data_IF_228517427431
#
_entry.id   IF_228517427431
#
_cell.length_a   1.000
_cell.length_b   1.000
_cell.length_c   1.000
_cell.angle_alpha   90.00
_cell.angle_beta   90.00
_cell.angle_gamma   90.00
#
_symmetry.space_group_name_H-M   'P 1'
#
loop_
_entity.id
_entity.type
_entity.pdbx_description
1 polymer ?
#
# COMPACT_ATOMS: atom_id res chain seq x y z
N UNK A 1 -6.13 -8.71 0.38
CA UNK A 1 -6.43 -9.63 -0.46
C UNK A 1 -4.86 -10.20 -0.98
N UNK A 2 -4.02 -9.54 -1.44
CA UNK A 2 -2.54 -9.16 -1.55
C UNK A 2 -1.38 -9.28 -0.52
N UNK A 3 -1.07 -10.36 0.15
CA UNK A 3 0.15 -9.57 1.06
C UNK A 3 1.35 -10.94 0.88
N UNK A 4 2.44 -9.52 0.33
CA UNK A 4 3.90 -10.16 0.25
C UNK A 4 4.41 -9.28 1.48
N UNK A 5 5.06 -10.45 1.83
CA UNK A 5 6.67 -10.42 3.26
C UNK A 5 7.81 -11.29 2.46
N UNK A 6 8.69 -9.86 2.59
CA UNK A 6 10.05 -10.42 2.44
C UNK A 6 10.21 -10.52 0.98
N UNK A 7 9.65 -10.38 0.23
CA UNK A 7 9.86 -10.09 -1.35
C UNK A 7 10.43 -9.77 -1.87
N UNK A 8 11.54 -10.10 -3.31
CA UNK A 8 11.93 -9.20 -3.80
C UNK A 8 12.14 -8.95 -5.76
N UNK A 9 12.07 -8.09 -6.28
CA UNK A 9 11.58 -8.07 -7.55
C UNK A 9 9.82 -8.60 -7.55
N UNK A 10 9.42 -7.40 -7.56
CA UNK A 10 7.63 -8.00 -7.90
C UNK A 10 7.33 -6.81 -8.84
N UNK A 11 6.16 -7.05 -9.67
CA UNK A 11 5.24 -6.73 -10.76
C UNK A 11 4.15 -6.73 -9.91
N UNK A 12 3.55 -5.92 -9.98
CA UNK A 12 1.84 -6.13 -9.68
C UNK A 12 1.40 -5.10 -10.87
N UNK A 13 1.26 -5.44 -11.89
CA UNK A 13 0.40 -5.46 -13.33
C UNK A 13 -0.64 -5.60 -13.74
N UNK A 14 -1.53 -4.21 -13.76
CA UNK A 14 -2.74 -4.48 -14.91
C UNK A 14 -4.18 -5.26 -14.36
N UNK A 15 -3.79 -5.70 -12.84
CA UNK A 15 -5.28 -6.09 -12.10
C UNK A 15 -6.22 -5.21 -11.90
N UNK A 16 -7.43 -5.63 -11.18
CA UNK A 16 -8.31 -5.11 -10.87
C UNK A 16 -8.29 -5.98 -9.21
N UNK A 17 -8.57 -6.00 -8.08
CA UNK A 17 -8.24 -6.28 -7.08
C UNK A 17 -9.56 -5.33 -6.21
N UNK A 18 -10.84 -6.62 -6.16
CA UNK A 18 -11.70 -5.76 -5.19
C UNK A 18 -12.35 -6.75 -4.27
N UNK A 19 -12.92 -5.81 -2.65
CA UNK A 19 -13.64 -5.99 -2.07
C UNK A 19 -13.13 -7.18 -1.30
N UNK A 20 -11.94 -6.71 -0.43
CA UNK A 20 -10.94 -6.91 0.50
C UNK A 20 -11.87 -7.29 1.90
N UNK A 21 -11.43 -8.44 2.35
CA UNK A 21 -12.69 -8.36 3.72
C UNK A 21 -11.70 -6.92 4.68
N UNK A 22 -10.20 -6.49 4.44
CA UNK A 22 -9.24 -5.91 5.01
C UNK A 22 -8.34 -4.94 4.01
N UNK A 23 -7.36 -5.03 4.61
CA UNK A 23 -6.59 -4.43 3.36
C UNK A 23 -6.17 -4.92 1.96
N UNK A 24 -6.39 -4.16 0.69
CA UNK A 24 -6.12 -4.90 -0.87
C UNK A 24 -4.51 -5.15 -1.16
N UNK A 25 -3.54 -3.99 -1.15
CA UNK A 25 -2.37 -4.57 -1.39
C UNK A 25 -1.24 -3.94 0.01
N UNK A 26 -0.67 -5.41 0.42
CA UNK A 26 -0.17 -5.36 1.73
C UNK A 26 1.51 -5.85 1.51
N UNK A 27 2.54 -4.86 0.70
CA UNK A 27 4.00 -5.48 0.61
C UNK A 27 4.46 -5.15 2.14
N UNK A 28 5.13 -6.00 2.31
CA UNK A 28 5.83 -5.86 3.53
C UNK A 28 7.46 -6.48 4.17
N UNK A 29 8.24 -5.46 4.36
CA UNK A 29 9.50 -5.77 3.97
C UNK A 29 9.95 -6.21 2.60
N UNK A 30 9.59 -5.83 1.50
CA UNK A 30 9.70 -5.93 0.25
C UNK A 30 10.69 -5.10 -0.69
N UNK A 31 11.53 -5.22 -1.33
CA UNK A 31 12.47 -4.43 -2.52
C UNK A 31 12.39 -4.94 -3.53
N UNK A 32 11.92 -3.47 -4.53
CA UNK A 32 12.27 -3.89 -5.42
C UNK A 32 10.64 -3.70 -6.08
N UNK A 33 10.08 -2.89 -5.86
CA UNK A 33 8.55 -3.59 -6.47
C UNK A 33 8.08 -2.40 -7.20
N UNK A 34 7.21 -2.89 -8.27
CA UNK A 34 6.63 -1.97 -9.46
C UNK A 34 5.10 -2.14 -9.00
N UNK A 35 4.27 -1.69 -8.58
CA UNK A 35 2.76 -1.08 -8.74
C UNK A 35 1.81 -0.63 -9.63
N UNK A 36 1.44 -0.68 -10.84
CA UNK A 36 1.53 -0.25 -12.11
C UNK A 36 0.16 -0.54 -12.56
N UNK A 37 -0.59 0.55 -12.89
CA UNK A 37 -2.28 0.07 -14.20
C UNK A 37 -2.75 -0.80 -13.19
N UNK A 38 -3.06 -0.56 -11.59
CA UNK A 38 -4.05 -2.03 -10.68
C UNK A 38 -5.01 -0.75 -10.13
N UNK A 39 -6.19 -1.40 -10.56
CA UNK A 39 -7.34 -1.11 -9.62
C UNK A 39 -8.12 -1.57 -8.61
N UNK A 40 -7.99 -0.82 -7.49
CA UNK A 40 -8.31 -1.38 -6.33
C UNK A 40 -10.09 -0.99 -6.19
N UNK A 41 -10.72 -1.45 -5.84
CA UNK A 41 -11.99 -1.11 -5.27
C UNK A 41 -12.71 -1.89 -4.04
N UNK A 42 -13.67 -1.08 -3.43
CA UNK A 42 -14.05 -1.30 -2.30
C UNK A 42 -15.14 -0.49 -1.98
N UNK A 43 -16.37 -0.98 -1.16
CA UNK A 43 -17.67 0.34 -0.43
C UNK A 43 -16.43 0.91 0.30
N UNK A 44 -16.75 2.25 0.14
CA UNK A 44 -16.51 4.01 0.13
C UNK A 44 -16.34 3.68 2.10
N UNK A 45 -17.46 2.63 2.49
CA UNK A 45 -17.61 2.39 4.34
C UNK A 45 -17.16 1.17 4.23
N UNK A 46 -16.27 0.64 3.69
CA UNK A 46 -15.54 -0.51 4.15
C UNK A 46 -14.63 -0.15 5.18
N UNK A 47 -14.43 -0.74 6.59
CA UNK A 47 -13.66 -0.56 7.39
C UNK A 47 -12.21 -1.39 7.36
N UNK A 48 -10.89 -0.58 7.29
CA UNK A 48 -9.95 -0.74 6.72
C UNK A 48 -9.83 -1.33 5.47
N UNK A 49 -10.41 -0.85 5.03
CA UNK A 49 -10.58 -1.21 3.14
C UNK A 49 -9.48 -0.61 2.49
N UNK A 50 -8.06 -0.36 3.17
CA UNK A 50 -7.16 0.56 2.37
C UNK A 50 -6.94 -0.02 0.82
N UNK A 51 -6.40 1.13 0.02
CA UNK A 51 -5.69 0.46 -1.21
C UNK A 51 -4.79 -0.68 -1.35
N UNK A 52 -3.46 0.35 -1.26
CA UNK A 52 -1.83 0.27 -1.52
C UNK A 52 -1.56 0.54 0.16
N UNK A 53 -0.87 -0.41 0.95
CA UNK A 53 -0.18 -0.62 2.18
C UNK A 53 1.16 -1.22 2.11
N UNK A 54 1.92 -0.20 2.02
CA UNK A 54 3.63 -0.27 1.95
C UNK A 54 4.22 -0.34 3.25
N UNK A 55 4.53 -1.49 3.97
CA UNK A 55 5.27 -1.71 5.04
C UNK A 55 7.06 -1.76 5.18
N UNK A 56 7.53 -0.95 6.03
CA UNK A 56 8.76 -1.40 5.76
C UNK A 56 9.88 -1.71 4.54
N UNK A 57 9.32 -1.48 3.78
CA UNK A 57 9.72 -1.33 2.03
C UNK A 57 10.66 -0.68 1.38
N UNK A 58 11.39 -1.03 0.65
CA UNK A 58 12.48 -0.33 -0.45
C UNK A 58 12.21 -0.15 -2.00
N UNK A 59 12.94 0.60 -2.82
CA UNK A 59 12.50 0.83 -3.95
C UNK A 59 11.25 0.32 -4.74
N UNK A 60 10.52 1.24 -4.23
CA UNK A 60 9.17 1.06 -4.70
C UNK A 60 8.65 2.10 -5.68
N UNK A 61 7.38 1.92 -6.61
CA UNK A 61 7.14 2.61 -7.24
C UNK A 61 5.64 2.27 -7.38
N UNK A 62 4.68 3.26 -7.24
CA UNK A 62 3.33 3.07 -7.40
C UNK A 62 2.75 4.10 -8.73
N UNK A 63 2.05 3.33 -9.92
CA UNK A 63 2.48 4.05 -11.00
C UNK A 63 0.80 4.14 -11.13
N UNK A 64 0.35 5.37 -12.04
CA UNK A 64 -0.88 4.62 -12.96
C UNK A 64 -2.22 3.85 -12.00
N UNK A 65 -2.25 4.42 -11.06
CA UNK A 65 -3.13 3.22 -9.98
C UNK A 65 -4.85 3.86 -10.25
N UNK A 66 -5.41 3.18 -10.06
CA UNK A 66 -6.58 3.92 -9.99
C UNK A 66 -7.48 3.62 -8.63
N UNK A 67 -7.69 4.27 -7.41
CA UNK A 67 -8.09 3.06 -6.11
C UNK A 67 -9.59 3.63 -5.71
N UNK A 68 -10.45 3.26 -5.17
CA UNK A 68 -11.64 3.68 -4.92
C UNK A 68 -11.68 2.76 -3.63
N UNK A 69 -11.43 3.49 -2.56
CA UNK A 69 -10.84 2.71 -1.15
C UNK A 69 -12.19 2.81 -0.07
N UNK A 70 -12.01 1.93 1.27
CA UNK A 70 -13.17 2.21 2.08
C UNK A 70 -12.85 2.83 3.28
N UNK A 71 -11.01 3.06 3.22
CA UNK A 71 -9.88 3.35 4.43
C UNK A 71 -8.80 4.13 3.48
N UNK A 72 -7.42 4.03 4.19
CA UNK A 72 -6.52 4.99 3.15
C UNK A 72 -6.49 4.19 1.56
N UNK A 73 -5.78 5.60 0.83
CA UNK A 73 -6.01 5.40 -0.78
C UNK A 73 -4.71 4.40 -0.88
N UNK A 74 -3.54 5.17 -0.42
CA UNK A 74 -1.82 4.99 -0.44
C UNK A 74 -1.24 5.45 0.84
N UNK A 75 -1.30 3.96 1.54
CA UNK A 75 -0.49 4.33 2.92
C UNK A 75 0.93 3.72 3.11
N UNK A 76 2.03 4.61 3.82
CA UNK A 76 2.79 3.97 4.20
C UNK A 76 3.38 3.60 5.58
N UNK A 77 3.54 2.52 6.13
CA UNK A 77 3.53 1.86 7.42
C UNK A 77 5.01 1.28 7.60
N UNK A 78 5.62 2.02 8.99
CA UNK A 78 6.27 1.89 9.42
C UNK A 78 6.98 0.79 10.37
N UNK A 79 5.33 0.11 11.02
CA UNK A 79 5.32 -0.54 12.22
C UNK A 79 5.47 -0.04 13.61
N UNK A 80 5.01 -0.89 14.38
CA UNK A 80 5.16 0.00 15.67
C UNK A 80 5.78 -0.32 16.46
N UNK A 81 5.84 0.69 17.26
CA UNK A 81 7.50 0.42 18.58
C UNK A 81 8.52 -0.34 18.28
N UNK A 82 8.82 -0.75 18.72
CA UNK A 82 10.21 -1.67 18.82
C UNK A 82 10.46 -2.63 17.41
N UNK A 83 9.51 -3.01 17.54
CA UNK A 83 9.33 -4.14 16.01
C UNK A 83 9.61 -3.35 15.19
N UNK A 84 8.48 -2.04 14.99
CA UNK A 84 8.78 -0.88 13.59
C UNK A 84 9.91 -0.87 13.41
N UNK A 85 10.56 -0.48 14.37
CA UNK A 85 12.11 0.09 14.23
C UNK A 85 13.20 -1.06 13.63
N UNK A 86 12.92 -2.23 14.63
CA UNK A 86 13.07 -3.76 14.00
C UNK A 86 13.25 -4.12 12.22
N UNK A 87 12.03 -3.76 12.07
CA UNK A 87 12.08 -3.51 10.63
C UNK A 87 12.70 -2.90 9.33
N UNK A 88 12.97 -1.61 9.70
CA UNK A 88 13.29 -0.83 9.41
C UNK A 88 12.59 0.18 8.51
N UNK A 89 12.82 1.04 7.76
CA UNK A 89 12.04 1.92 7.42
C UNK A 89 11.76 1.70 6.17
N UNK A 90 10.61 2.59 5.73
CA UNK A 90 10.53 2.82 4.28
C UNK A 90 11.26 4.07 3.30
N UNK A 91 11.69 3.33 2.23
CA UNK A 91 12.52 4.23 1.39
C UNK A 91 12.68 4.05 0.67
N UNK A 92 13.01 5.43 -0.51
CA UNK A 92 13.03 5.49 -2.02
C UNK A 92 11.66 4.67 -2.36
N UNK A 93 10.73 5.73 -1.98
CA UNK A 93 9.23 5.14 -2.71
C UNK A 93 8.54 6.51 -3.36
N UNK A 94 8.52 5.51 -4.84
CA UNK A 94 7.83 6.88 -5.85
C UNK A 94 6.86 6.68 -6.15
N UNK A 95 5.87 7.72 -6.23
CA UNK A 95 4.00 7.52 -5.97
C UNK A 95 3.89 8.73 -7.07
N UNK A 96 3.49 8.49 -8.50
CA UNK A 96 3.21 9.11 -9.53
C UNK A 96 1.49 9.01 -10.05
N UNK A 97 0.94 9.73 -10.69
CA UNK A 97 0.34 9.69 -11.71
C UNK A 97 -1.01 8.53 -11.36
N UNK A 98 -1.23 8.65 -9.70
CA UNK A 98 -2.53 7.89 -8.89
C UNK A 98 -3.78 8.67 -9.01
N UNK A 99 -4.96 7.86 -9.07
CA UNK A 99 -5.97 8.58 -9.05
C UNK A 99 -6.57 7.97 -7.59
N UNK A 100 -7.20 8.79 -6.90
CA UNK A 100 -7.93 8.36 -5.44
C UNK A 100 -8.93 8.60 -5.66
N UNK A 101 -10.12 8.24 -6.03
CA UNK A 101 -11.65 9.00 -5.66
C UNK A 101 -12.29 8.53 -4.39
N UNK A 102 -11.92 7.24 -3.53
CA UNK A 102 -12.88 7.66 -2.45
C UNK A 102 -11.89 6.93 -1.56
N UNK A 103 -11.17 7.54 -0.09
CA UNK A 103 -10.60 7.57 0.60
C UNK A 103 -10.53 8.20 2.07
N UNK A 104 -10.20 7.66 3.05
CA UNK A 104 -9.75 8.73 4.31
C UNK A 104 -8.75 9.37 4.39
N UNK A 105 -7.53 8.98 3.53
CA UNK A 105 -6.65 9.94 2.55
C UNK A 105 -6.49 9.49 1.54
N UNK A 106 -6.11 10.24 0.30
CA UNK A 106 -5.04 9.47 -0.69
C UNK A 106 -3.74 9.66 -0.57
N UNK A 107 -3.26 10.16 0.44
CA UNK A 107 -1.82 9.54 0.68
C UNK A 107 -1.72 9.39 2.23
N UNK A 108 -1.22 8.66 2.75
CA UNK A 108 -1.31 8.71 4.26
C UNK A 108 0.29 8.30 4.75
N UNK A 109 0.77 8.87 6.04
CA UNK A 109 1.97 8.36 6.33
C UNK A 109 1.39 7.96 8.15
N UNK A 110 1.27 6.48 8.24
CA UNK A 110 0.83 6.05 9.68
C UNK A 110 -0.81 5.61 9.24
N UNK A 111 -1.13 4.82 10.62
CA UNK A 111 -0.66 5.91 11.63
C UNK A 111 0.66 4.95 12.89
N UNK A 112 1.03 3.38 12.33
CA UNK A 112 1.87 2.55 12.80
C UNK A 112 3.02 3.36 11.98
N UNK A 113 4.05 4.50 12.00
CA UNK A 113 5.30 4.69 11.51
C UNK A 113 6.38 4.55 12.63
N UNK A 114 7.02 3.98 13.27
CA UNK A 114 8.11 3.71 13.89
C UNK A 114 9.58 3.33 13.45
N UNK A 115 9.66 2.26 12.48
CA UNK A 115 10.81 2.25 11.68
C UNK A 115 10.74 3.68 10.43
#
# INVERSE_FOLDING_TARGET
>A
LIRLTSCENILIQGVTIQNSPKFHIVPQKCNNLIIDGVTVRCPWNAQNGDGIDVGNSSNVLIINNTIDAGDDGICMKGGAGNSGLANGPCVNINIQNNKVYHAHGGFVIGSEFSG
#
